data_IF_913468336107
#
_entry.id   IF_913468336107
#
_cell.length_a   1.000
_cell.length_b   1.000
_cell.length_c   1.000
_cell.angle_alpha   90.00
_cell.angle_beta   90.00
_cell.angle_gamma   90.00
#
_symmetry.space_group_name_H-M   'P 1'
#
loop_
_entity.id
_entity.type
_entity.pdbx_description
1 polymer ?
#
# COMPACT_ATOMS: atom_id res chain seq x y z
N UNK A 1 -7.76 -13.41 19.87
CA UNK A 1 -8.44 -12.55 18.97
C UNK A 1 -8.68 -11.69 17.71
N UNK A 2 -8.65 -12.83 16.45
CA UNK A 2 -7.35 -12.81 15.71
C UNK A 2 -9.08 -12.46 14.20
N UNK A 3 -10.60 -13.06 15.04
CA UNK A 3 -11.23 -13.42 13.97
C UNK A 3 -12.04 -12.00 13.09
N UNK A 4 -11.78 -10.91 13.80
CA UNK A 4 -12.60 -9.58 13.86
C UNK A 4 -12.05 -8.69 12.57
N UNK A 5 -10.49 -8.71 12.02
CA UNK A 5 -9.78 -8.12 11.67
C UNK A 5 -10.01 -8.49 9.90
N UNK A 6 -10.30 -9.55 9.53
CA UNK A 6 -10.38 -10.01 8.33
C UNK A 6 -11.83 -10.17 7.59
N UNK A 7 -12.97 -10.11 8.16
CA UNK A 7 -14.29 -9.85 8.00
C UNK A 7 -14.19 -8.18 8.27
N UNK A 8 -13.28 -7.15 8.62
CA UNK A 8 -13.29 -5.94 8.30
C UNK A 8 -12.72 -5.27 7.30
N UNK A 9 -11.04 -6.22 6.86
CA UNK A 9 -10.73 -5.48 5.95
C UNK A 9 -11.46 -6.24 5.16
N UNK A 10 -12.21 -7.39 4.80
CA UNK A 10 -12.41 -8.26 3.31
C UNK A 10 -14.11 -7.02 2.75
N UNK A 11 -14.84 -6.71 4.27
CA UNK A 11 -16.43 -6.82 3.84
C UNK A 11 -16.13 -5.13 4.36
N UNK A 12 -15.50 -4.34 4.37
CA UNK A 12 -15.86 -3.19 4.03
C UNK A 12 -15.77 -2.75 2.53
N UNK A 13 -16.99 -2.03 2.08
CA UNK A 13 -17.21 -1.22 1.09
C UNK A 13 -16.16 0.02 1.14
N UNK A 14 -15.61 0.52 1.86
CA UNK A 14 -14.34 1.67 1.81
C UNK A 14 -12.80 1.50 1.00
N UNK A 15 -12.47 1.95 1.58
CA UNK A 15 -10.85 2.06 1.04
C UNK A 15 -10.18 1.03 1.98
N UNK A 16 -9.46 0.18 1.26
CA UNK A 16 -8.62 -1.18 2.12
C UNK A 16 -7.81 -0.20 2.80
N UNK A 17 -7.62 -0.60 4.11
CA UNK A 17 -6.92 0.30 5.56
C UNK A 17 -5.49 -0.17 5.38
N UNK A 18 -5.21 -0.57 3.92
CA UNK A 18 -3.63 -1.14 3.79
C UNK A 18 -3.07 -1.53 2.62
N UNK A 19 -2.29 -1.35 2.21
CA UNK A 19 -1.59 -1.84 0.96
C UNK A 19 -0.50 -3.20 1.32
N UNK A 20 -0.30 -4.25 0.21
CA UNK A 20 0.32 -5.05 -0.19
C UNK A 20 1.37 -5.49 -1.37
N UNK A 21 2.41 -5.58 -1.50
CA UNK A 21 2.96 -5.44 -2.70
C UNK A 21 2.87 -7.11 -3.09
N UNK A 22 3.34 -6.92 -4.34
CA UNK A 22 3.65 -8.00 -5.04
C UNK A 22 5.18 -8.79 -4.02
N UNK A 23 5.19 -10.20 -4.05
CA UNK A 23 6.34 -10.78 -3.75
C UNK A 23 7.68 -10.20 -4.69
N UNK A 24 8.77 -9.51 -4.27
CA UNK A 24 9.69 -9.04 -4.77
C UNK A 24 10.64 -10.17 -4.99
N UNK A 25 11.32 -10.30 -6.00
CA UNK A 25 12.55 -10.81 -5.95
C UNK A 25 12.40 -12.08 -7.22
N UNK A 26 13.47 -13.27 -7.37
CA UNK A 26 13.63 -13.69 -8.82
C UNK A 26 12.56 -14.91 -8.92
N UNK A 27 11.14 -14.21 -9.70
CA UNK A 27 10.32 -15.30 -10.20
C UNK A 27 10.42 -15.60 -11.94
N UNK A 28 10.08 -17.53 -11.56
CA UNK A 28 10.15 -17.92 -13.20
C UNK A 28 8.61 -17.86 -13.97
N UNK A 29 8.74 -17.65 -15.05
CA UNK A 29 7.27 -18.15 -15.43
C UNK A 29 7.26 -19.48 -15.73
N UNK A 30 5.49 -20.09 -15.39
CA UNK A 30 5.49 -21.14 -15.30
C UNK A 30 3.83 -21.14 -15.46
N UNK A 31 3.90 -21.14 -17.12
CA UNK A 31 2.57 -21.18 -17.95
C UNK A 31 2.00 -19.69 -17.59
N UNK A 32 0.67 -20.18 -16.33
CA UNK A 32 -0.14 -18.73 -15.93
C UNK A 32 0.65 -18.90 -14.51
N UNK A 33 1.64 -19.20 -13.86
CA UNK A 33 1.84 -19.36 -12.44
C UNK A 33 3.12 -18.58 -12.53
N UNK A 34 3.56 -18.16 -11.58
CA UNK A 34 4.99 -17.47 -11.19
C UNK A 34 5.29 -18.78 -10.37
N UNK A 35 6.67 -18.86 -10.07
CA UNK A 35 7.55 -19.91 -9.43
C UNK A 35 8.76 -19.20 -8.98
N UNK A 36 8.93 -19.56 -7.89
CA UNK A 36 9.91 -19.09 -6.75
C UNK A 36 10.97 -20.21 -7.10
N UNK A 37 12.27 -19.32 -6.78
CA UNK A 37 13.53 -20.58 -7.00
C UNK A 37 14.06 -20.33 -5.50
N UNK A 38 14.32 -21.65 -5.33
CA UNK A 38 14.95 -21.96 -4.38
C UNK A 38 16.14 -21.50 -3.79
N UNK A 39 16.37 -21.47 -2.49
CA UNK A 39 17.95 -20.70 -1.83
C UNK A 39 17.95 -18.84 -2.28
N UNK A 40 16.61 -18.61 -2.94
CA UNK A 40 16.63 -17.18 -3.24
C UNK A 40 15.74 -16.16 -1.80
N UNK A 41 16.30 -14.96 -1.50
CA UNK A 41 15.68 -13.92 -0.78
C UNK A 41 14.71 -12.93 -1.86
N UNK A 42 13.55 -13.63 -1.04
CA UNK A 42 12.34 -12.75 -1.49
C UNK A 42 12.06 -11.67 -0.68
N UNK A 43 11.25 -10.27 -1.16
CA UNK A 43 10.91 -9.17 -0.11
C UNK A 43 9.45 -8.99 -0.43
N UNK A 44 9.01 -8.53 0.78
CA UNK A 44 7.55 -8.28 0.62
C UNK A 44 7.32 -7.10 1.90
N UNK A 45 6.47 -6.04 0.82
CA UNK A 45 6.01 -5.01 2.00
C UNK A 45 5.09 -4.97 2.01
N UNK A 46 4.67 -4.55 3.57
CA UNK A 46 2.75 -4.27 4.05
C UNK A 46 3.03 -2.79 4.42
N UNK A 47 1.99 -1.80 4.12
CA UNK A 47 1.76 -0.93 4.97
C UNK A 47 0.52 -0.81 5.83
N UNK A 48 0.41 -0.24 6.37
CA UNK A 48 -1.29 0.29 7.42
C UNK A 48 -1.62 1.72 7.24
N UNK A 49 -2.60 1.84 6.74
CA UNK A 49 -3.10 3.27 6.74
C UNK A 49 -4.33 3.56 8.12
N UNK A 50 -4.56 2.74 8.87
CA UNK A 50 -5.61 2.87 9.70
C UNK A 50 -4.62 2.93 11.52
N UNK A 51 -4.73 3.38 12.24
CA UNK A 51 -4.77 2.96 14.08
C UNK A 51 -4.83 1.33 13.65
N UNK A 52 -6.37 0.90 13.21
CA UNK A 52 -6.73 -0.29 13.77
C UNK A 52 -5.79 -1.20 13.24
N UNK A 53 -4.95 -1.26 11.54
CA UNK A 53 -4.15 -2.17 11.04
C UNK A 53 -2.98 -1.80 11.64
N UNK A 54 -2.10 -0.34 11.86
CA UNK A 54 -1.39 -0.70 12.26
C UNK A 54 -1.00 -1.37 13.69
N UNK A 55 -2.12 -1.18 14.39
CA UNK A 55 -1.73 -2.11 15.57
C UNK A 55 -2.12 -3.55 15.66
N UNK A 56 -2.75 -4.15 14.40
CA UNK A 56 -2.73 -5.09 14.17
C UNK A 56 -1.10 -5.28 13.49
N UNK A 57 -0.50 -4.80 12.69
CA UNK A 57 0.61 -5.59 12.42
C UNK A 57 1.51 -5.35 14.03
N UNK A 58 1.62 -4.69 14.70
CA UNK A 58 2.66 -4.48 15.96
C UNK A 58 2.21 -5.63 16.62
N UNK A 59 1.24 -6.06 16.60
CA UNK A 59 1.03 -7.56 17.02
C UNK A 59 1.20 -8.59 16.84
N UNK A 60 1.43 -8.88 15.52
CA UNK A 60 1.58 -9.75 14.70
C UNK A 60 3.41 -9.65 14.49
N UNK A 61 3.83 -8.61 14.79
CA UNK A 61 5.53 -8.40 14.88
C UNK A 61 5.62 -9.19 15.78
N UNK A 62 4.83 -8.75 16.86
CA UNK A 62 5.41 -9.28 18.17
C UNK A 62 5.28 -10.83 18.40
N UNK A 63 4.42 -11.34 17.52
CA UNK A 63 4.14 -13.01 17.47
C UNK A 63 4.45 -13.70 16.04
N UNK A 64 5.74 -12.78 15.33
CA UNK A 64 6.24 -13.42 14.15
C UNK A 64 6.16 -14.31 14.10
N UNK A 65 5.39 -14.90 12.74
CA UNK A 65 6.04 -16.82 12.55
C UNK A 65 7.42 -17.08 11.87
N UNK A 66 7.97 -17.92 12.31
CA UNK A 66 8.96 -18.02 11.70
C UNK A 66 9.14 -18.39 10.18
N UNK A 67 7.92 -18.76 9.52
CA UNK A 67 7.86 -19.38 8.08
C UNK A 67 6.19 -18.78 7.91
N UNK A 68 6.49 -18.53 6.48
CA UNK A 68 4.97 -18.32 6.16
C UNK A 68 4.90 -19.02 4.72
N UNK A 69 3.31 -19.59 4.75
CA UNK A 69 2.97 -20.48 3.40
C UNK A 69 2.61 -19.57 2.59
N UNK A 70 2.98 -19.82 1.26
CA UNK A 70 2.14 -18.49 0.10
C UNK A 70 2.03 -20.17 -1.28
N UNK A 71 0.78 -20.04 -0.64
CA UNK A 71 0.29 -21.19 -1.95
C UNK A 71 0.98 -22.64 -2.09
N UNK A 72 1.57 -23.12 -0.79
CA UNK A 72 2.15 -24.35 -1.00
C UNK A 72 4.10 -23.98 -1.12
N UNK A 73 4.47 -22.62 -1.25
CA UNK A 73 5.96 -22.23 -1.44
C UNK A 73 5.93 -21.92 0.45
N UNK A 74 6.96 -22.33 0.87
CA UNK A 74 7.54 -22.51 2.23
C UNK A 74 8.48 -21.81 2.43
N UNK A 75 8.10 -20.63 3.01
CA UNK A 75 9.33 -19.33 3.03
C UNK A 75 9.38 -18.88 4.68
N UNK A 76 11.00 -19.07 4.90
CA UNK A 76 11.41 -18.52 5.96
C UNK A 76 11.20 -17.14 6.48
N UNK A 77 10.82 -16.42 7.19
CA UNK A 77 11.31 -15.61 7.49
C UNK A 77 12.07 -15.02 7.95
N UNK A 78 13.36 -14.35 7.03
CA UNK A 78 15.07 -14.08 7.65
C UNK A 78 15.07 -12.85 8.22
N UNK A 79 13.87 -11.85 8.05
CA UNK A 79 13.91 -10.49 8.99
C UNK A 79 12.92 -9.72 8.74
N UNK A 80 12.73 -8.77 9.62
CA UNK A 80 11.69 -7.75 8.90
C UNK A 80 12.32 -6.79 9.55
N UNK A 81 12.03 -5.50 8.88
CA UNK A 81 12.52 -4.22 9.26
C UNK A 81 11.37 -2.89 8.81
N UNK A 82 11.47 -1.98 9.61
CA UNK A 82 10.48 -0.78 9.08
C UNK A 82 10.54 -0.11 8.95
N UNK A 83 10.73 0.31 7.54
CA UNK A 83 10.74 1.83 6.40
C UNK A 83 10.57 3.28 6.63
N UNK A 84 9.37 2.80 7.45
CA UNK A 84 9.20 4.32 8.03
C UNK A 84 8.82 4.36 9.63
N UNK A 85 8.50 4.76 10.46
CA UNK A 85 8.22 5.06 11.46
C UNK A 85 7.05 5.33 11.92
N UNK A 86 6.01 4.70 12.74
CA UNK A 86 4.36 4.87 12.48
C UNK A 86 4.18 6.62 12.78
N UNK A 87 3.63 6.96 12.05
CA UNK A 87 3.04 8.46 11.88
C UNK A 87 1.17 8.58 12.15
N UNK A 88 0.99 9.80 12.34
CA UNK A 88 -0.67 9.89 12.22
C UNK A 88 -0.82 11.33 10.90
N UNK A 89 -2.03 11.39 10.42
CA UNK A 89 -2.62 11.92 9.19
C UNK A 89 -2.49 13.47 9.80
N UNK A 90 -2.46 13.61 11.38
CA UNK A 90 -2.20 15.37 11.74
C UNK A 90 -0.22 15.69 11.07
N UNK A 91 0.62 14.57 11.96
CA UNK A 91 1.34 14.52 11.64
C UNK A 91 2.18 15.32 10.54
N UNK A 92 1.59 14.17 9.57
CA UNK A 92 2.03 14.49 8.01
C UNK A 92 1.86 15.75 7.20
N UNK A 93 0.49 16.24 7.51
CA UNK A 93 -0.05 17.22 7.14
C UNK A 93 1.21 18.29 7.77
N UNK A 94 1.67 18.05 8.96
CA UNK A 94 2.10 19.22 9.28
C UNK A 94 3.99 19.22 9.64
N UNK A 95 4.55 17.83 8.79
CA UNK A 95 5.66 18.02 8.03
C UNK A 95 6.27 19.52 7.17
N UNK A 96 7.40 19.36 7.51
CA UNK A 96 7.97 20.67 6.75
C UNK A 96 8.24 19.85 5.23
N UNK A 97 7.74 21.09 4.32
CA UNK A 97 7.67 21.31 3.18
C UNK A 97 8.85 21.87 2.81
N UNK A 98 9.79 20.56 2.63
CA UNK A 98 10.70 21.28 1.97
C UNK A 98 11.19 21.10 0.39
N UNK A 99 10.18 20.95 -0.48
CA UNK A 99 10.32 20.61 -1.64
C UNK A 99 9.11 20.74 -2.36
N UNK A 100 8.69 22.13 -3.39
CA UNK A 100 7.40 21.74 -3.80
C UNK A 100 7.33 21.05 -5.01
N UNK A 101 8.30 20.07 -5.52
CA UNK A 101 8.54 18.79 -6.67
C UNK A 101 8.75 17.68 -6.06
N UNK A 102 7.57 16.49 -6.35
CA UNK A 102 7.83 15.23 -5.55
C UNK A 102 8.26 14.52 -6.96
N UNK A 103 9.59 13.82 -6.86
CA UNK A 103 9.88 12.75 -7.80
C UNK A 103 8.89 11.50 -7.11
N UNK A 104 8.41 10.67 -7.84
CA UNK A 104 7.77 9.05 -7.83
C UNK A 104 8.63 8.37 -9.17
N UNK A 105 8.63 7.07 -7.94
CA UNK A 105 9.31 5.95 -8.26
C UNK A 105 8.35 4.58 -8.12
N UNK A 106 7.84 3.90 -9.53
CA UNK A 106 6.87 3.16 -9.24
C UNK A 106 7.47 1.85 -9.29
N UNK A 107 7.55 0.92 -8.38
CA UNK A 107 8.61 -0.24 -8.23
C UNK A 107 7.27 -1.46 -8.62
N UNK A 108 6.52 -1.23 -8.63
CA UNK A 108 5.41 -2.14 -9.52
C UNK A 108 4.70 -2.28 -10.49
N UNK A 109 4.03 -2.29 -11.48
CA UNK A 109 3.34 -2.53 -12.39
C UNK A 109 2.24 -1.78 -11.61
N UNK A 110 1.93 -0.58 -11.95
CA UNK A 110 0.88 0.56 -11.48
C UNK A 110 -0.18 0.79 -12.33
N UNK A 111 -1.55 0.68 -12.32
CA UNK A 111 -2.57 0.99 -13.29
C UNK A 111 -3.66 1.78 -12.98
N UNK A 112 -4.48 2.66 -13.49
CA UNK A 112 -5.59 3.66 -12.81
C UNK A 112 -6.94 3.12 -13.34
N UNK A 113 -7.92 3.18 -12.66
CA UNK A 113 -9.23 3.42 -13.12
C UNK A 113 -9.66 4.64 -14.07
N UNK A 114 -9.88 4.84 -15.16
CA UNK A 114 -10.59 5.90 -16.05
C UNK A 114 -11.91 5.55 -16.67
N UNK A 115 -13.21 5.67 -16.70
CA UNK A 115 -14.08 5.41 -17.27
C UNK A 115 -14.46 4.23 -17.37
N UNK A 116 -14.34 2.71 -16.52
CA UNK A 116 -14.55 1.49 -16.24
C UNK A 116 -13.59 0.97 -17.04
N UNK A 117 -12.20 1.36 -17.44
CA UNK A 117 -11.31 0.76 -18.24
C UNK A 117 -10.14 1.27 -17.28
N UNK A 118 -9.02 -0.20 -17.18
CA UNK A 118 -7.97 -0.17 -16.98
C UNK A 118 -6.95 1.19 -17.20
N UNK A 119 -6.08 2.13 -17.24
CA UNK A 119 -5.28 3.06 -17.59
C UNK A 119 -3.70 2.62 -16.75
N UNK A 120 -3.01 2.58 -17.97
CA UNK A 120 -1.30 2.07 -17.16
C UNK A 120 -0.37 3.54 -16.91
N UNK A 121 -1.09 4.97 -17.42
CA UNK A 121 -0.17 5.92 -17.22
C UNK A 121 -0.48 6.62 -16.36
N UNK A 122 0.70 6.78 -15.48
CA UNK A 122 0.45 7.88 -14.20
C UNK A 122 0.37 9.44 -14.08
N UNK A 123 -0.59 9.60 -15.12
CA UNK A 123 -0.88 10.99 -14.96
C UNK A 123 -1.15 11.67 -13.64
N UNK A 124 -0.94 12.85 -13.54
CA UNK A 124 -0.92 13.23 -12.13
C UNK A 124 -2.03 13.16 -11.60
N UNK A 125 -3.75 13.77 -12.36
CA UNK A 125 -4.67 13.77 -11.86
C UNK A 125 -4.89 12.42 -11.80
N UNK A 126 -5.25 11.49 -11.89
CA UNK A 126 -5.46 10.29 -11.70
C UNK A 126 -4.52 9.41 -10.41
N UNK A 127 -3.24 9.87 -10.15
CA UNK A 127 -2.65 9.77 -9.21
C UNK A 127 -2.67 10.32 -7.89
N UNK A 128 -2.98 11.68 -8.09
CA UNK A 128 -3.37 12.40 -7.05
C UNK A 128 -4.88 12.33 -6.37
N UNK A 129 -5.58 11.75 -7.70
CA UNK A 129 -7.08 10.86 -6.80
C UNK A 129 -7.07 10.05 -6.26
N UNK A 130 -6.29 9.35 -6.83
CA UNK A 130 -6.23 7.96 -5.75
C UNK A 130 -5.28 8.55 -4.56
N UNK A 131 -4.83 9.12 -4.29
CA UNK A 131 -4.16 9.83 -3.24
C UNK A 131 -4.80 10.02 -2.35
N UNK A 132 -5.82 10.85 -2.74
CA UNK A 132 -7.12 11.66 -2.01
C UNK A 132 -7.87 11.23 -1.65
N UNK A 133 -8.75 10.05 -2.05
CA UNK A 133 -9.25 9.23 -1.75
C UNK A 133 -9.34 8.68 -0.51
N UNK A 134 -7.83 8.18 -0.52
CA UNK A 134 -7.47 7.33 0.63
C UNK A 134 -7.52 8.45 2.13
N UNK A 135 -6.64 9.30 1.31
CA UNK A 135 -6.75 10.53 2.12
C UNK A 135 -8.10 10.70 3.07
N UNK A 136 -9.05 11.03 2.45
CA UNK A 136 -10.16 11.58 2.29
C UNK A 136 -11.21 10.42 3.90
N UNK A 137 -10.96 9.03 3.53
CA UNK A 137 -10.94 8.20 4.32
C UNK A 137 -10.58 7.95 5.55
N UNK A 138 -9.37 7.69 5.24
CA UNK A 138 -8.34 7.85 6.91
C UNK A 138 -7.87 8.26 7.89
N UNK A 139 -7.91 10.40 7.20
CA UNK A 139 -7.07 10.73 7.83
C UNK A 139 -8.06 11.60 8.89
N UNK A 140 -9.64 11.60 8.75
CA UNK A 140 -10.55 12.41 9.54
C UNK A 140 -10.46 14.10 9.09
N UNK A 141 -9.69 14.74 8.06
CA UNK A 141 -9.29 16.14 7.41
C UNK A 141 -9.59 16.00 6.04
N UNK A 142 -11.21 15.51 5.56
CA UNK A 142 -11.15 16.02 4.07
C UNK A 142 -10.71 16.99 3.72
N UNK A 143 -10.51 17.02 2.36
CA UNK A 143 -10.05 17.60 1.64
C UNK A 143 -10.72 17.58 -0.01
N UNK A 144 -11.81 18.97 -0.13
CA UNK A 144 -12.81 18.88 -1.26
C UNK A 144 -12.08 18.51 -2.71
N UNK A 145 -12.92 17.45 -3.00
CA UNK A 145 -12.37 16.64 -4.00
C UNK A 145 -12.03 17.34 -5.18
N UNK A 146 -13.11 18.34 -5.94
CA UNK A 146 -13.35 18.65 -6.98
C UNK A 146 -11.99 19.59 -7.05
N UNK A 147 -11.89 20.91 -6.22
CA UNK A 147 -11.39 21.86 -6.09
C UNK A 147 -9.44 20.93 -5.98
N UNK A 148 -9.65 20.19 -5.38
CA UNK A 148 -8.05 19.39 -5.53
C UNK A 148 -7.91 19.29 -6.57
N UNK A 149 -8.16 18.81 -7.25
CA UNK A 149 -8.23 18.09 -8.56
C UNK A 149 -7.94 19.09 -9.59
N UNK A 150 -8.53 20.01 -9.59
CA UNK A 150 -8.87 21.27 -10.60
C UNK A 150 -7.34 22.02 -10.48
N UNK A 151 -7.14 22.10 -9.08
CA UNK A 151 -5.97 22.78 -8.37
C UNK A 151 -4.13 21.85 -9.31
N UNK A 152 -4.60 20.91 -9.02
CA UNK A 152 -3.30 19.98 -9.93
C UNK A 152 -3.41 20.05 -11.39
N UNK A 153 -4.57 20.44 -12.02
CA UNK A 153 -4.32 20.50 -13.81
C UNK A 153 -4.14 21.46 -13.66
N UNK A 154 -4.21 22.72 -13.11
CA UNK A 154 -3.72 24.24 -13.19
C UNK A 154 -1.92 24.53 -13.02
N UNK A 155 -1.37 23.58 -12.49
CA UNK A 155 -0.06 23.56 -12.20
C UNK A 155 0.72 23.10 -12.79
N UNK A 156 0.36 21.83 -13.67
CA UNK A 156 0.95 20.98 -14.78
C UNK A 156 1.02 22.16 -15.92
#
# INVERSE_FOLDING_TARGET
MIRGISAYLHDGESEKAFSISALEGQLLPSGKQLKLVANQIYHWHINGLSQRVASFLKLWLANLPKVIDLRGASLQIKQVSIAHAPTTYAQLLRSPIEQSVVDLSFVSPTSFRRKGHHFPLPVPENLFHSYLRRWNDFSQQSVEQEAFIEWIDEVD
#
